data_IF_856997859677
#
_entry.id   IF_856997859677
#
_cell.length_a   1.000
_cell.length_b   1.000
_cell.length_c   1.000
_cell.angle_alpha   90.00
_cell.angle_beta   90.00
_cell.angle_gamma   90.00
#
_symmetry.space_group_name_H-M   'P 1'
#
loop_
_entity.id
_entity.type
_entity.pdbx_description
1 polymer ?
#
# COMPACT_ATOMS: atom_id res chain seq x y z
N UNK A 1 39.21 4.79 -39.13
CA UNK A 1 38.74 3.98 -38.60
C UNK A 1 38.01 4.17 -37.36
N UNK A 2 36.54 4.18 -38.30
CA UNK A 2 35.72 4.97 -37.31
C UNK A 2 34.11 4.74 -38.60
N UNK A 3 33.80 3.80 -38.65
CA UNK A 3 32.22 3.14 -39.56
C UNK A 3 31.88 1.98 -38.39
N UNK A 4 32.28 2.00 -37.41
CA UNK A 4 31.50 0.39 -36.94
C UNK A 4 30.41 0.80 -35.51
N UNK A 5 30.42 2.10 -35.56
CA UNK A 5 29.74 2.35 -34.33
C UNK A 5 28.10 3.02 -34.59
N UNK A 6 27.90 2.93 -35.92
CA UNK A 6 26.64 3.34 -36.07
C UNK A 6 25.57 2.07 -36.79
N UNK A 7 26.11 1.20 -36.96
CA UNK A 7 25.06 -0.13 -37.16
C UNK A 7 24.60 -0.82 -36.25
N UNK A 8 25.00 -0.84 -34.92
CA UNK A 8 24.90 -1.55 -33.57
C UNK A 8 23.51 -0.93 -32.92
N UNK A 9 23.05 0.48 -33.42
CA UNK A 9 21.53 0.98 -32.83
C UNK A 9 20.67 1.26 -33.57
N UNK A 10 20.82 0.33 -34.89
CA UNK A 10 19.61 0.17 -35.57
C UNK A 10 18.67 -1.14 -35.40
N UNK A 11 19.93 -2.12 -34.97
CA UNK A 11 19.36 -3.34 -34.38
C UNK A 11 18.63 -3.71 -33.08
N UNK A 12 18.65 -2.82 -32.33
CA UNK A 12 17.85 -2.57 -31.22
C UNK A 12 16.56 -2.08 -31.37
N UNK A 13 16.43 -1.75 -32.49
CA UNK A 13 14.64 -1.17 -32.84
C UNK A 13 14.01 -2.50 -33.62
N UNK A 14 14.28 -3.38 -34.12
CA UNK A 14 14.31 -4.51 -35.33
C UNK A 14 13.95 -5.81 -34.23
N UNK A 15 13.60 -5.31 -32.84
CA UNK A 15 13.24 -7.07 -32.09
C UNK A 15 12.29 -6.52 -31.48
N UNK A 16 11.11 -5.73 -31.72
CA UNK A 16 10.16 -5.09 -31.40
C UNK A 16 9.09 -5.46 -32.65
N UNK A 17 9.30 -6.15 -33.69
CA UNK A 17 8.01 -6.10 -34.32
C UNK A 17 7.77 -7.43 -34.98
N UNK A 18 8.06 -9.29 -33.95
CA UNK A 18 7.28 -9.84 -34.43
C UNK A 18 6.27 -10.12 -33.56
N UNK A 19 5.03 -8.71 -33.45
CA UNK A 19 3.73 -9.92 -32.89
C UNK A 19 3.07 -11.12 -33.31
N UNK A 20 3.92 -11.63 -31.74
CA UNK A 20 3.53 -13.28 -32.47
C UNK A 20 2.16 -13.12 -31.55
N UNK A 21 0.88 -13.95 -32.22
CA UNK A 21 -0.44 -14.60 -31.96
C UNK A 21 -0.49 -14.51 -29.90
N UNK A 22 0.16 -15.43 -29.56
CA UNK A 22 0.99 -15.10 -28.45
C UNK A 22 0.62 -13.85 -27.54
N UNK A 23 1.40 -13.12 -27.78
CA UNK A 23 1.17 -11.69 -27.56
C UNK A 23 -0.35 -10.93 -27.72
N UNK A 24 -0.73 -11.20 -28.47
CA UNK A 24 -2.33 -10.53 -28.97
C UNK A 24 -3.29 -11.08 -27.30
N UNK A 25 -2.84 -12.64 -27.27
CA UNK A 25 -3.74 -13.42 -26.23
C UNK A 25 -3.23 -13.11 -25.10
N UNK A 26 -1.91 -12.84 -24.64
CA UNK A 26 -1.53 -12.32 -23.35
C UNK A 26 -2.34 -10.93 -23.02
N UNK A 27 -1.56 -10.07 -23.92
CA UNK A 27 -2.86 -9.03 -23.73
C UNK A 27 -3.87 -8.59 -23.85
N UNK A 28 -4.60 -9.10 -24.45
CA UNK A 28 -6.28 -9.83 -24.37
C UNK A 28 -6.77 -10.20 -23.00
N UNK A 29 -5.93 -11.27 -22.46
CA UNK A 29 -5.97 -11.62 -21.19
C UNK A 29 -5.97 -10.36 -19.83
N UNK A 30 -4.71 -9.85 -19.92
CA UNK A 30 -4.21 -8.78 -19.01
C UNK A 30 -5.70 -7.81 -19.22
N UNK A 31 -5.86 -7.44 -20.84
CA UNK A 31 -6.98 -6.02 -20.53
C UNK A 31 -8.38 -6.91 -20.00
N UNK A 32 -8.56 -8.64 -20.26
CA UNK A 32 -9.76 -8.80 -19.54
C UNK A 32 -9.32 -8.79 -17.87
N UNK A 33 -8.91 -8.81 -17.17
CA UNK A 33 -8.19 -8.87 -15.43
C UNK A 33 -8.42 -7.47 -15.38
N UNK A 34 -7.87 -6.32 -16.13
CA UNK A 34 -7.70 -4.99 -15.65
C UNK A 34 -9.19 -4.48 -15.95
N UNK A 35 -9.88 -4.93 -16.90
CA UNK A 35 -11.25 -4.59 -16.82
C UNK A 35 -11.97 -5.06 -16.00
N UNK A 36 -11.50 -6.20 -14.96
CA UNK A 36 -12.29 -6.66 -13.63
C UNK A 36 -12.57 -6.09 -12.64
N UNK A 37 -10.91 -5.27 -12.52
CA UNK A 37 -10.48 -4.37 -11.20
C UNK A 37 -11.11 -3.45 -11.28
N UNK A 38 -11.08 -2.85 -12.82
CA UNK A 38 -11.82 -1.06 -12.91
C UNK A 38 -13.43 -1.14 -12.25
N UNK A 39 -13.89 -2.82 -13.03
CA UNK A 39 -15.68 -2.33 -13.23
C UNK A 39 -16.39 -2.74 -11.45
N UNK A 40 -15.68 -2.81 -10.65
CA UNK A 40 -16.10 -2.74 -8.87
C UNK A 40 -16.28 -1.41 -8.82
N UNK A 41 -14.78 -0.71 -8.98
CA UNK A 41 -14.76 0.71 -8.91
C UNK A 41 -15.84 1.68 -9.82
N UNK A 42 -15.85 1.59 -10.76
CA UNK A 42 -17.40 1.96 -11.32
C UNK A 42 -18.91 2.15 -10.89
N UNK A 43 -18.70 0.72 -10.63
CA UNK A 43 -20.39 0.29 -9.92
C UNK A 43 -20.01 0.58 -8.53
N UNK A 44 -19.33 1.20 -7.87
CA UNK A 44 -19.39 1.62 -6.13
C UNK A 44 -19.19 3.18 -6.44
N UNK A 45 -18.87 3.88 -7.27
CA UNK A 45 -19.02 5.21 -7.66
C UNK A 45 -20.53 5.86 -8.49
N UNK A 46 -21.39 4.79 -9.68
CA UNK A 46 -22.56 4.73 -10.05
C UNK A 46 -23.58 4.62 -8.25
N UNK A 47 -23.22 3.31 -7.63
CA UNK A 47 -24.07 3.35 -6.38
C UNK A 47 -23.69 4.44 -5.58
N UNK A 48 -22.90 5.21 -4.92
CA UNK A 48 -22.77 6.54 -4.24
C UNK A 48 -23.60 7.97 -4.80
N UNK A 49 -23.85 7.73 -5.87
CA UNK A 49 -24.23 8.89 -6.69
C UNK A 49 -26.29 8.74 -6.70
N UNK A 50 -26.21 7.54 -6.53
CA UNK A 50 -27.32 6.98 -6.73
C UNK A 50 -28.71 7.06 -5.32
N UNK A 51 -29.80 7.31 -5.36
CA UNK A 51 -30.41 6.87 -4.55
C UNK A 51 -31.12 6.32 -3.71
N UNK A 52 -30.74 5.97 -2.33
CA UNK A 52 -31.26 4.90 -1.48
C UNK A 52 -32.45 3.98 -1.71
N UNK A 53 -33.35 5.26 -2.85
CA UNK A 53 -34.65 3.67 -3.00
C UNK A 53 -34.08 2.78 -4.43
N UNK A 54 -33.39 3.77 -5.33
CA UNK A 54 -33.03 2.90 -6.47
C UNK A 54 -31.38 1.42 -6.25
N UNK A 55 -30.99 1.93 -5.18
CA UNK A 55 -30.02 1.36 -4.66
C UNK A 55 -30.85 -0.01 -4.50
N UNK A 56 -31.50 0.02 -3.33
CA UNK A 56 -32.56 -1.06 -3.02
C UNK A 56 -33.18 -2.01 -3.68
N UNK A 57 -33.75 -1.28 -5.07
CA UNK A 57 -34.27 -1.65 -6.04
C UNK A 57 -33.22 -2.77 -6.58
N UNK A 58 -32.07 -2.80 -6.32
CA UNK A 58 -30.89 -3.84 -7.87
C UNK A 58 -31.05 -2.92 -9.13
N UNK A 59 -31.09 -1.68 -9.12
CA UNK A 59 -31.30 -0.91 -10.77
C UNK A 59 -30.17 0.24 -11.11
N UNK A 60 -29.32 -0.23 -10.45
CA UNK A 60 -27.62 0.47 -10.90
C UNK A 60 -26.54 -0.23 -11.07
N UNK A 61 -26.40 -0.70 -12.19
CA UNK A 61 -25.45 -0.87 -12.81
C UNK A 61 -23.97 -0.93 -13.49
N UNK A 62 -24.32 0.28 -13.98
CA UNK A 62 -23.02 1.01 -14.88
C UNK A 62 -23.41 2.68 -14.77
N UNK A 63 -24.79 2.82 -14.69
CA UNK A 63 -25.24 4.56 -14.70
C UNK A 63 -26.03 4.95 -14.02
N UNK A 64 -25.47 5.80 -12.82
CA UNK A 64 -26.65 6.22 -11.78
C UNK A 64 -27.91 6.68 -12.02
N UNK A 65 -28.84 6.30 -11.32
CA UNK A 65 -30.23 6.20 -11.81
C UNK A 65 -30.98 7.33 -11.00
N UNK A 66 -30.86 8.27 -10.85
CA UNK A 66 -31.74 8.89 -9.41
C UNK A 66 -30.80 10.09 -8.32
N UNK A 67 -30.08 10.83 -9.15
CA UNK A 67 -28.82 11.32 -8.67
C UNK A 67 -29.91 12.02 -7.41
N UNK A 68 -28.80 11.51 -5.78
CA UNK A 68 -29.24 12.03 -4.68
C UNK A 68 -28.06 12.02 -3.86
N UNK A 69 -28.02 13.33 -3.77
CA UNK A 69 -26.72 14.22 -2.72
C UNK A 69 -26.79 13.80 -1.15
N UNK A 70 -27.85 13.56 -0.79
CA UNK A 70 -28.52 13.57 0.86
C UNK A 70 -27.90 12.74 1.50
N UNK A 71 -27.57 11.47 0.52
CA UNK A 71 -26.37 10.41 1.36
C UNK A 71 -25.11 10.96 1.81
N UNK A 72 -24.59 12.04 1.13
CA UNK A 72 -22.67 12.79 1.13
C UNK A 72 -23.71 13.66 2.75
N UNK A 73 -24.88 14.31 2.39
CA UNK A 73 -25.08 15.13 3.50
C UNK A 73 -25.23 14.84 4.72
N UNK A 74 -25.79 13.09 4.86
CA UNK A 74 -25.67 12.70 6.10
C UNK A 74 -24.81 12.20 6.51
N UNK A 75 -23.43 11.94 5.97
CA UNK A 75 -22.75 11.44 6.41
C UNK A 75 -21.86 12.73 6.75
N UNK A 76 -21.76 13.70 5.95
CA UNK A 76 -21.15 14.90 6.99
C UNK A 76 -21.87 15.52 8.39
N UNK A 77 -23.12 15.49 8.07
CA UNK A 77 -23.72 15.81 9.06
C UNK A 77 -23.61 14.60 10.80
N UNK A 78 -23.62 13.70 10.63
CA UNK A 78 -23.12 12.66 11.11
C UNK A 78 -21.76 12.57 11.83
N UNK A 79 -20.86 13.49 11.51
CA UNK A 79 -19.40 13.89 11.89
C UNK A 79 -18.65 13.12 12.19
N UNK A 80 -18.96 11.60 12.54
CA UNK A 80 -18.62 10.21 13.24
C UNK A 80 -17.30 10.35 11.99
N UNK A 81 -17.88 10.25 10.68
CA UNK A 81 -16.96 9.55 9.39
C UNK A 81 -15.97 10.76 9.42
N UNK A 82 -16.37 12.06 9.66
CA UNK A 82 -15.01 12.99 9.10
C UNK A 82 -14.43 13.03 10.39
N UNK A 83 -14.18 12.92 11.62
CA UNK A 83 -13.49 12.79 12.69
C UNK A 83 -12.55 11.38 12.78
N UNK A 84 -13.23 10.26 12.18
CA UNK A 84 -12.81 9.09 11.79
C UNK A 84 -11.32 8.88 10.91
N UNK A 85 -11.96 9.93 9.46
CA UNK A 85 -11.03 10.29 8.26
C UNK A 85 -9.78 11.41 8.77
N UNK A 86 -9.81 12.09 9.77
CA UNK A 86 -9.04 12.92 9.84
C UNK A 86 -8.26 12.10 11.17
N UNK A 87 -8.83 11.68 11.85
CA UNK A 87 -8.00 10.46 12.69
C UNK A 87 -7.07 9.35 11.79
N UNK A 88 -7.19 9.05 11.02
CA UNK A 88 -6.86 8.33 10.04
C UNK A 88 -5.70 9.12 9.33
N UNK A 89 -5.87 10.38 8.96
CA UNK A 89 -4.92 11.30 8.44
C UNK A 89 -3.82 11.27 9.06
N UNK A 90 -4.03 11.97 10.49
CA UNK A 90 -3.23 12.21 11.48
C UNK A 90 -2.12 10.71 11.78
N UNK A 91 -2.86 9.89 12.17
CA UNK A 91 -2.16 8.10 12.21
C UNK A 91 -0.85 8.12 11.14
N UNK A 92 -1.75 8.14 9.98
CA UNK A 92 -0.85 7.83 9.42
C UNK A 92 0.64 8.54 9.05
N UNK A 93 0.39 9.69 9.14
CA UNK A 93 1.51 10.83 8.80
C UNK A 93 2.53 10.88 10.28
N UNK A 94 1.89 10.63 11.61
CA UNK A 94 2.66 10.74 12.20
C UNK A 94 3.73 9.32 12.61
N UNK A 95 2.50 7.89 11.98
CA UNK A 95 3.33 6.55 11.73
C UNK A 95 4.52 6.63 11.01
N UNK A 96 4.40 7.46 9.35
CA UNK A 96 5.32 7.69 8.35
C UNK A 96 6.99 8.22 8.94
N UNK A 97 6.21 9.40 9.99
CA UNK A 97 7.10 10.36 10.12
C UNK A 97 8.14 9.75 11.28
N UNK A 98 7.33 9.28 11.85
CA UNK A 98 8.34 8.49 13.54
C UNK A 98 9.06 7.39 12.73
N UNK A 99 8.79 6.27 12.42
CA UNK A 99 8.95 5.19 11.60
C UNK A 99 10.17 5.57 10.80
N UNK A 100 10.10 6.30 9.78
CA UNK A 100 11.18 6.99 9.40
C UNK A 100 12.58 7.41 9.73
N UNK A 101 12.08 8.17 10.56
CA UNK A 101 12.78 8.47 11.65
C UNK A 101 13.73 7.55 12.35
N UNK A 102 12.86 6.63 12.89
CA UNK A 102 13.44 5.72 13.77
C UNK A 102 14.75 4.62 13.06
N UNK A 103 13.65 4.19 11.72
CA UNK A 103 14.17 3.17 10.54
C UNK A 103 15.60 3.92 9.84
N UNK A 104 15.68 5.08 9.94
CA UNK A 104 16.83 6.29 9.53
C UNK A 104 18.01 5.89 10.07
N UNK A 105 17.93 6.06 11.37
CA UNK A 105 18.43 6.33 13.01
C UNK A 105 19.36 4.69 12.73
N UNK A 106 18.75 3.95 13.20
CA UNK A 106 18.41 2.84 13.20
C UNK A 106 19.38 2.00 11.88
N UNK A 107 19.20 2.07 11.04
CA UNK A 107 19.76 1.49 9.87
C UNK A 107 21.46 2.60 9.59
N UNK A 108 21.29 3.17 9.46
CA UNK A 108 22.68 4.34 9.43
C UNK A 108 23.96 3.55 9.73
N UNK A 109 23.67 3.02 11.41
CA UNK A 109 25.58 2.61 11.87
C UNK A 109 25.60 0.76 11.12
N UNK A 110 24.59 0.30 10.43
CA UNK A 110 24.12 -0.90 9.71
C UNK A 110 25.06 -0.89 8.05
N UNK A 111 24.64 0.20 8.08
CA UNK A 111 25.20 0.50 6.66
C UNK A 111 26.67 0.74 6.47
N UNK A 112 27.31 0.98 7.52
CA UNK A 112 28.70 1.37 7.64
C UNK A 112 29.11 0.21 7.34
N UNK A 113 30.24 -0.34 6.30
CA UNK A 113 30.96 -1.43 6.42
C UNK A 113 32.11 -1.84 7.52
N UNK A 114 32.69 -0.37 8.03
CA UNK A 114 33.60 -0.94 8.94
C UNK A 114 32.79 -1.45 10.02
N UNK A 115 31.86 -1.28 10.76
CA UNK A 115 30.86 -1.64 11.68
C UNK A 115 31.17 -2.96 12.31
N UNK A 116 32.02 -3.08 13.46
CA UNK A 116 32.34 -4.42 13.68
C UNK A 116 30.70 -4.55 14.70
N UNK A 117 30.48 -6.13 14.04
CA UNK A 117 29.67 -6.12 14.77
C UNK A 117 28.15 -6.35 13.65
N UNK A 118 28.25 -5.98 12.79
CA UNK A 118 27.22 -5.93 11.41
C UNK A 118 26.57 -6.84 11.28
N UNK A 119 26.90 -8.28 11.11
CA UNK A 119 26.39 -9.39 10.59
C UNK A 119 25.19 -9.77 11.99
N UNK A 120 25.68 -9.47 13.33
CA UNK A 120 24.92 -10.07 13.96
C UNK A 120 23.95 -9.31 14.67
N UNK A 121 23.82 -7.87 14.59
CA UNK A 121 22.97 -7.24 14.71
C UNK A 121 21.80 -7.64 13.47
N UNK A 122 22.53 -7.93 11.77
CA UNK A 122 21.33 -8.10 11.08
C UNK A 122 20.76 -9.18 11.07
N UNK A 123 21.36 -10.31 11.13
CA UNK A 123 20.65 -11.35 11.81
C UNK A 123 19.59 -11.69 13.03
N UNK A 124 20.09 -11.23 14.34
CA UNK A 124 19.50 -10.92 15.26
C UNK A 124 18.00 -9.96 14.48
N UNK A 125 17.97 -8.98 13.95
CA UNK A 125 16.73 -8.69 13.03
C UNK A 125 16.05 -9.29 12.37
N UNK A 126 16.50 -9.91 11.61
CA UNK A 126 16.12 -10.75 10.60
C UNK A 126 15.24 -11.86 11.50
N UNK A 127 15.87 -12.76 12.68
CA UNK A 127 15.21 -13.54 13.57
C UNK A 127 13.90 -13.00 14.13
N UNK A 128 13.83 -11.94 14.56
CA UNK A 128 12.77 -11.37 15.22
C UNK A 128 11.28 -11.00 13.57
N UNK A 129 11.80 -11.33 12.56
CA UNK A 129 10.74 -10.91 11.71
C UNK A 129 10.07 -12.15 11.25
N UNK A 130 10.87 -13.35 11.56
CA UNK A 130 10.66 -14.98 10.74
C UNK A 130 9.83 -15.45 12.25
N UNK A 131 10.56 -15.10 13.55
CA UNK A 131 10.08 -15.81 14.59
C UNK A 131 9.44 -14.28 15.65
N UNK A 132 7.67 -14.51 15.54
CA UNK A 132 6.62 -13.87 16.26
C UNK A 132 5.91 -14.44 16.89
N UNK A 133 5.75 -13.92 18.26
CA UNK A 133 4.71 -14.50 19.07
C UNK A 133 3.50 -14.97 19.52
N UNK A 134 2.96 -14.54 18.20
CA UNK A 134 1.24 -14.23 17.71
C UNK A 134 0.72 -12.65 18.46
N UNK A 135 -0.57 -12.78 18.09
CA UNK A 135 -1.75 -11.72 18.18
C UNK A 135 -1.91 -11.41 19.74
N UNK A 136 -1.81 -12.52 20.37
CA UNK A 136 -2.15 -12.77 21.38
C UNK A 136 -1.29 -12.59 22.65
N UNK A 137 -0.17 -12.99 23.01
CA UNK A 137 1.38 -12.20 23.69
C UNK A 137 1.28 -10.55 23.51
N UNK A 138 1.22 -10.32 22.30
CA UNK A 138 1.31 -8.91 21.57
C UNK A 138 0.30 -8.27 22.03
N UNK A 139 -1.17 -8.61 22.15
CA UNK A 139 -2.35 -7.56 22.68
C UNK A 139 -1.96 -7.64 24.62
N UNK A 140 -1.82 -8.80 24.92
CA UNK A 140 -1.36 -8.71 26.50
C UNK A 140 -0.02 -7.57 26.24
N UNK A 141 0.72 -7.80 26.37
CA UNK A 141 1.87 -7.00 26.11
C UNK A 141 1.25 -5.45 25.88
N UNK A 142 0.86 -4.56 25.03
CA UNK A 142 0.11 -4.08 24.76
C UNK A 142 -0.93 -3.14 25.58
N UNK A 143 -1.61 -4.00 25.99
CA UNK A 143 -2.68 -3.94 27.35
C UNK A 143 -1.33 -3.92 28.66
N UNK A 144 -0.24 -4.38 28.97
CA UNK A 144 0.05 -4.40 30.15
C UNK A 144 0.93 -3.08 30.13
N UNK A 145 0.94 -2.19 28.69
CA UNK A 145 1.82 -1.05 28.79
C UNK A 145 0.79 0.42 28.42
N UNK A 146 -0.49 -0.21 29.20
CA UNK A 146 -1.51 0.82 29.19
C UNK A 146 -1.92 1.05 27.59
N UNK A 147 -1.39 1.08 26.73
CA UNK A 147 -1.17 1.58 25.50
C UNK A 147 -2.78 1.39 24.44
N UNK A 148 -3.61 0.18 25.68
CA UNK A 148 -4.80 0.14 25.06
C UNK A 148 -5.71 1.14 24.96
N UNK A 149 -6.57 1.23 23.66
CA UNK A 149 -7.56 2.34 23.18
C UNK A 149 -7.34 3.48 23.42
N UNK A 150 -5.52 4.14 22.77
CA UNK A 150 -4.64 5.06 22.64
C UNK A 150 -4.59 5.23 21.46
N UNK A 151 -3.93 6.60 21.12
CA UNK A 151 -3.68 6.46 19.38
C UNK A 151 -2.28 5.69 19.29
N UNK A 152 -1.59 5.88 20.53
CA UNK A 152 0.37 5.09 20.62
C UNK A 152 0.28 3.72 20.10
N UNK A 153 -1.03 3.29 20.51
CA UNK A 153 -1.05 1.59 20.39
C UNK A 153 -0.85 1.00 18.60
N UNK A 154 -1.20 2.37 17.65
CA UNK A 154 -1.17 2.25 16.33
C UNK A 154 0.21 2.55 15.88
N UNK A 155 0.28 3.34 16.61
CA UNK A 155 2.12 3.93 15.67
C UNK A 155 3.47 3.40 16.46
N UNK A 156 3.59 2.57 18.02
CA UNK A 156 4.47 2.44 18.48
C UNK A 156 5.13 0.87 18.42
N UNK A 157 4.29 -0.14 17.81
CA UNK A 157 4.62 -1.53 17.50
C UNK A 157 4.32 -1.51 15.99
N UNK A 158 3.89 -0.57 15.11
CA UNK A 158 4.16 -0.82 13.87
C UNK A 158 5.21 -0.04 13.00
N UNK A 159 5.77 1.01 14.09
CA UNK A 159 6.55 2.34 13.10
C UNK A 159 8.30 1.80 13.11
N UNK A 160 8.44 0.14 13.96
CA UNK A 160 9.61 -0.39 13.52
C UNK A 160 9.61 -1.38 12.70
N UNK A 161 9.64 -1.49 11.40
CA UNK A 161 9.74 -2.45 10.19
C UNK A 161 11.04 -3.41 10.36
N UNK A 162 11.42 -4.32 11.30
CA UNK A 162 12.43 -5.23 10.28
C UNK A 162 12.68 -5.45 8.92
N UNK A 163 12.20 -5.62 8.03
CA UNK A 163 12.25 -5.48 6.61
C UNK A 163 12.53 -4.07 6.02
N UNK A 164 11.79 -3.28 6.17
CA UNK A 164 11.80 -1.73 5.86
C UNK A 164 13.59 -1.23 6.49
N UNK A 165 14.39 -1.76 7.91
CA UNK A 165 15.68 -1.47 7.89
C UNK A 165 16.57 -2.64 6.97
N UNK A 166 16.29 -3.38 6.80
CA UNK A 166 17.43 -4.35 5.87
C UNK A 166 17.20 -4.00 4.76
N UNK A 167 16.15 -3.34 4.12
CA UNK A 167 16.11 -2.52 2.72
C UNK A 167 17.44 -1.38 2.42
N UNK A 168 16.55 -0.51 3.77
CA UNK A 168 17.74 0.74 3.62
C UNK A 168 18.96 0.72 3.74
N UNK A 169 19.20 -0.76 4.71
CA UNK A 169 20.67 -0.76 4.75
C UNK A 169 22.00 -1.57 3.48
N UNK A 170 21.08 -1.74 2.74
CA UNK A 170 21.36 -2.76 1.64
C UNK A 170 22.34 -1.53 0.21
#
# INVERSE_FOLDING_TARGET
MTTASSQNKNDAFHGVNKVRISDFVIAFFILMLSLTCILPFIHVMAKSISSNTEVMSKNVFLWPKGVNMDAYVSIFKDGQLTHSMVYTIVVTLLFTVIGMVITTFAAFPLSIRSFKGRSFFSLMIMFTMYFSAGLIPEYLLLKNLGLTNTMWVLVLPLCFSPYNLLIMKS
#
